data_IF_535377710201
#
_entry.id   IF_535377710201
#
_cell.length_a   1.000
_cell.length_b   1.000
_cell.length_c   1.000
_cell.angle_alpha   90.00
_cell.angle_beta   90.00
_cell.angle_gamma   90.00
#
_symmetry.space_group_name_H-M   'P 1'
#
loop_
_entity.id
_entity.type
_entity.pdbx_description
1 polymer ?
#
# COMPACT_ATOMS: atom_id res chain seq x y z
N UNK A 1 12.30 28.55 -29.08
CA UNK A 1 11.01 27.98 -28.84
C UNK A 1 11.74 26.84 -29.92
N UNK A 2 11.95 26.34 -30.85
CA UNK A 2 11.91 25.32 -31.59
C UNK A 2 13.64 24.18 -30.80
N UNK A 3 14.82 24.60 -30.85
CA UNK A 3 15.72 24.50 -30.12
C UNK A 3 15.64 23.28 -28.53
N UNK A 4 14.77 24.18 -27.57
CA UNK A 4 14.77 24.09 -26.60
C UNK A 4 13.96 22.43 -26.52
N UNK A 5 12.20 22.69 -27.60
CA UNK A 5 11.50 21.17 -27.28
C UNK A 5 12.35 20.22 -28.07
N UNK A 6 12.71 20.28 -29.29
CA UNK A 6 13.94 18.76 -29.15
C UNK A 6 14.84 18.48 -27.87
N UNK A 7 15.25 19.69 -27.61
CA UNK A 7 16.48 19.12 -26.26
C UNK A 7 15.29 18.16 -25.32
N UNK A 8 14.46 18.71 -24.87
CA UNK A 8 13.08 18.53 -23.48
C UNK A 8 12.76 17.14 -24.43
N UNK A 9 12.60 17.11 -25.82
CA UNK A 9 12.11 15.72 -26.59
C UNK A 9 13.49 14.57 -26.57
N UNK A 10 14.66 15.11 -26.20
CA UNK A 10 15.27 13.80 -26.68
C UNK A 10 15.89 13.27 -25.38
N UNK A 11 15.56 14.09 -24.28
CA UNK A 11 15.45 13.40 -22.95
C UNK A 11 15.11 13.90 -21.75
N UNK A 12 13.12 13.64 -22.16
CA UNK A 12 12.28 13.91 -20.90
C UNK A 12 12.53 13.13 -19.70
N UNK A 13 12.79 11.96 -19.38
CA UNK A 13 13.21 11.35 -18.32
C UNK A 13 14.41 12.38 -17.04
N UNK A 14 15.51 12.72 -17.77
CA UNK A 14 16.14 13.85 -17.40
C UNK A 14 15.78 14.86 -17.16
N UNK A 15 14.94 15.64 -17.69
CA UNK A 15 14.18 17.09 -17.32
C UNK A 15 12.70 16.77 -16.05
N UNK A 16 12.31 15.72 -16.16
CA UNK A 16 11.42 15.43 -14.93
C UNK A 16 11.96 15.36 -13.89
N UNK A 17 13.44 14.36 -13.96
CA UNK A 17 14.00 14.27 -12.79
C UNK A 17 14.96 15.07 -11.90
N UNK A 18 15.24 16.57 -12.82
CA UNK A 18 16.00 17.57 -12.52
C UNK A 18 14.56 18.29 -11.72
N UNK A 19 13.40 18.80 -12.40
CA UNK A 19 12.27 19.31 -12.26
C UNK A 19 12.15 18.31 -10.63
N UNK A 20 12.09 17.56 -10.46
CA UNK A 20 11.96 16.96 -9.30
C UNK A 20 12.61 17.16 -8.34
N UNK A 21 13.99 16.93 -8.56
CA UNK A 21 15.39 17.20 -7.57
C UNK A 21 15.22 19.17 -7.17
N UNK A 22 14.81 19.33 -8.12
CA UNK A 22 14.68 21.14 -7.56
C UNK A 22 13.44 21.44 -6.44
N UNK A 23 12.19 20.76 -6.78
CA UNK A 23 11.15 20.99 -6.50
C UNK A 23 11.55 20.55 -4.48
N UNK A 24 12.51 19.22 -4.47
CA UNK A 24 13.17 18.55 -3.24
C UNK A 24 13.91 19.33 -2.40
N UNK A 25 14.53 19.91 -3.20
CA UNK A 25 15.61 20.95 -2.45
C UNK A 25 14.81 22.08 -1.78
N UNK A 26 13.85 22.65 -2.36
CA UNK A 26 13.34 23.72 -2.36
C UNK A 26 12.40 23.15 -0.97
N UNK A 27 11.81 21.59 -1.06
CA UNK A 27 10.81 21.19 -0.24
C UNK A 27 11.35 21.47 1.54
N UNK A 28 12.70 20.52 0.77
CA UNK A 28 13.55 20.31 2.41
C UNK A 28 14.08 21.73 2.61
N UNK A 29 15.04 22.41 1.85
CA UNK A 29 15.93 23.29 2.25
C UNK A 29 14.80 24.97 2.68
N UNK A 30 14.26 24.79 1.59
CA UNK A 30 13.67 26.34 2.17
C UNK A 30 12.11 26.29 3.13
N UNK A 31 11.33 25.05 3.17
CA UNK A 31 10.35 25.03 3.90
C UNK A 31 10.41 24.07 4.99
N UNK A 32 11.89 23.66 5.16
CA UNK A 32 12.25 22.77 6.28
C UNK A 32 11.20 21.72 6.21
N UNK A 33 10.68 20.67 5.32
CA UNK A 33 9.64 19.82 5.21
C UNK A 33 10.67 18.67 4.98
N UNK A 34 10.26 17.93 6.38
CA UNK A 34 11.26 16.83 6.73
C UNK A 34 10.48 16.04 7.95
N UNK A 35 10.71 14.41 7.72
CA UNK A 35 10.25 13.81 8.54
C UNK A 35 10.58 14.37 10.17
N UNK A 36 10.11 14.13 11.05
CA UNK A 36 9.56 14.39 12.13
C UNK A 36 10.26 13.04 13.00
N UNK A 37 11.39 13.12 13.52
CA UNK A 37 12.30 11.83 14.41
C UNK A 37 11.27 11.26 15.20
N UNK A 38 10.44 12.07 15.65
CA UNK A 38 9.54 11.70 17.16
C UNK A 38 7.94 10.39 16.59
N UNK A 39 7.81 11.06 15.02
CA UNK A 39 7.34 9.62 14.49
C UNK A 39 7.33 8.76 14.31
N UNK A 40 9.20 8.42 14.12
CA UNK A 40 9.33 6.91 13.67
C UNK A 40 9.39 6.31 15.08
N UNK A 41 9.29 6.82 16.40
CA UNK A 41 9.59 6.59 17.14
C UNK A 41 7.84 6.17 17.84
N UNK A 42 6.99 6.92 17.63
CA UNK A 42 5.44 6.74 17.92
C UNK A 42 4.37 6.03 16.92
N UNK A 43 5.29 5.61 15.71
CA UNK A 43 4.27 4.48 15.12
C UNK A 43 3.72 2.86 15.67
N UNK A 44 2.57 2.68 15.75
CA UNK A 44 2.54 1.88 16.66
C UNK A 44 3.12 0.33 16.19
N UNK A 45 3.24 0.77 14.42
CA UNK A 45 3.44 -0.92 13.73
C UNK A 45 5.09 -0.81 13.71
N UNK A 46 5.90 0.00 14.55
CA UNK A 46 7.14 -0.07 14.62
C UNK A 46 7.69 -1.29 15.96
N UNK A 47 8.47 -2.00 15.48
CA UNK A 47 9.05 -2.34 17.17
C UNK A 47 10.26 -1.48 17.15
N UNK A 48 10.34 -1.38 19.00
CA UNK A 48 11.26 -0.46 19.83
C UNK A 48 12.17 -0.62 19.35
N UNK A 49 12.94 0.65 19.35
CA UNK A 49 14.05 1.11 18.03
C UNK A 49 15.54 -0.18 19.00
N UNK A 50 15.37 0.20 20.43
CA UNK A 50 16.28 -0.58 21.40
C UNK A 50 16.12 -2.19 21.35
N UNK A 51 14.90 -3.12 21.10
CA UNK A 51 14.94 -3.77 20.34
C UNK A 51 15.70 -4.52 18.90
N UNK A 52 15.72 -3.62 18.24
CA UNK A 52 15.91 -3.93 16.94
C UNK A 52 17.71 -3.64 16.99
N UNK A 53 18.02 -2.75 17.78
CA UNK A 53 19.55 -2.36 17.92
C UNK A 53 20.35 -3.45 18.86
N UNK A 54 19.79 -3.95 19.98
CA UNK A 54 20.48 -5.20 20.30
C UNK A 54 20.38 -6.02 19.46
N UNK A 55 19.24 -6.92 19.04
CA UNK A 55 19.20 -8.26 18.09
C UNK A 55 17.84 -8.07 17.22
N UNK A 56 18.27 -7.72 16.09
CA UNK A 56 17.63 -7.59 14.35
C UNK A 56 16.90 -8.95 14.78
N UNK A 57 17.11 -9.83 14.52
CA UNK A 57 16.62 -11.22 13.76
C UNK A 57 15.59 -11.29 14.70
N UNK A 58 15.98 -11.55 16.38
CA UNK A 58 14.86 -12.17 17.00
C UNK A 58 14.22 -11.18 17.01
N UNK A 59 14.40 -9.70 17.37
CA UNK A 59 13.01 -8.77 17.09
C UNK A 59 12.16 -9.05 15.84
N UNK A 60 12.54 -9.48 14.25
CA UNK A 60 12.21 -10.01 13.41
C UNK A 60 11.10 -11.09 13.88
N UNK A 61 11.78 -12.14 14.29
CA UNK A 61 11.38 -13.22 14.37
C UNK A 61 9.94 -13.17 15.44
N UNK A 62 10.09 -12.33 16.46
CA UNK A 62 8.97 -12.91 17.23
C UNK A 62 7.98 -11.83 17.29
N UNK A 63 8.70 -10.86 16.22
CA UNK A 63 7.11 -9.87 15.60
C UNK A 63 6.23 -10.30 15.20
N UNK A 64 5.25 -10.32 15.75
CA UNK A 64 3.71 -11.02 15.42
C UNK A 64 2.17 -9.83 15.14
N UNK A 65 2.55 -8.65 15.28
CA UNK A 65 1.40 -7.57 15.40
C UNK A 65 1.31 -7.15 13.64
N UNK A 66 2.77 -7.15 12.89
CA UNK A 66 2.41 -6.91 11.34
C UNK A 66 3.79 -8.24 10.71
N UNK A 67 3.53 -8.39 9.29
CA UNK A 67 4.50 -8.77 8.76
C UNK A 67 6.19 -8.36 8.87
N UNK A 68 7.22 -8.49 8.76
CA UNK A 68 8.11 -8.01 9.22
C UNK A 68 9.05 -7.36 8.52
N UNK A 69 8.67 -6.86 7.50
CA UNK A 69 9.70 -6.47 6.09
C UNK A 69 10.03 -5.04 6.51
N UNK A 70 8.90 -3.66 6.67
CA UNK A 70 9.17 -2.67 7.40
C UNK A 70 9.92 -2.49 8.48
N UNK A 71 9.95 -3.37 9.41
CA UNK A 71 10.92 -3.68 10.47
C UNK A 71 11.98 -3.73 10.72
N UNK A 72 11.96 -4.58 9.06
CA UNK A 72 13.43 -4.95 8.89
C UNK A 72 14.38 -3.38 8.43
N UNK A 73 13.70 -3.38 7.80
CA UNK A 73 13.98 -1.88 6.88
C UNK A 73 14.57 -0.76 8.17
N UNK A 74 13.33 -0.51 8.97
CA UNK A 74 13.35 0.12 10.07
C UNK A 74 15.27 -0.23 11.10
N UNK A 75 14.94 -1.45 11.09
CA UNK A 75 16.89 -2.24 12.21
C UNK A 75 17.48 -1.78 11.18
N UNK A 76 17.79 -1.78 9.52
CA UNK A 76 18.61 -1.55 9.16
C UNK A 76 19.15 0.12 9.27
N UNK A 77 17.93 0.69 9.28
CA UNK A 77 18.39 2.21 10.07
C UNK A 77 18.46 2.63 11.12
N UNK A 78 17.98 1.56 12.20
CA UNK A 78 18.61 2.05 13.27
C UNK A 78 20.02 1.32 13.56
N UNK A 79 20.65 0.38 12.93
CA UNK A 79 22.02 -0.30 12.61
C UNK A 79 23.14 0.73 12.58
N UNK A 80 22.62 1.98 11.86
CA UNK A 80 23.69 2.65 10.95
C UNK A 80 22.99 4.42 11.64
N UNK A 81 22.41 4.21 12.29
CA UNK A 81 22.12 5.64 13.61
C UNK A 81 22.82 6.68 14.00
N UNK A 82 24.06 5.72 14.34
CA UNK A 82 25.06 6.51 14.92
C UNK A 82 26.01 6.86 13.52
N UNK A 83 25.84 6.94 12.47
CA UNK A 83 26.62 7.27 11.43
C UNK A 83 25.42 8.48 10.49
N UNK A 84 24.38 7.75 10.35
CA UNK A 84 23.26 8.68 9.79
C UNK A 84 21.81 8.67 10.18
N UNK A 85 21.86 10.40 10.81
CA UNK A 85 20.46 10.49 11.87
C UNK A 85 19.25 9.47 11.30
N UNK A 86 18.61 8.59 12.35
CA UNK A 86 17.27 8.20 11.24
C UNK A 86 15.89 8.79 10.68
N UNK A 87 16.28 10.12 10.72
CA UNK A 87 15.42 11.01 10.04
C UNK A 87 15.60 11.20 8.62
N UNK A 88 17.28 10.95 8.61
CA UNK A 88 17.73 11.35 7.36
C UNK A 88 17.71 9.75 6.61
N UNK A 89 18.15 9.23 7.43
CA UNK A 89 17.89 7.57 6.84
C UNK A 89 16.45 7.83 5.73
N UNK A 90 15.45 7.85 6.34
CA UNK A 90 14.24 7.50 5.76
C UNK A 90 14.02 8.88 5.25
N UNK A 91 14.27 10.08 5.49
CA UNK A 91 13.97 10.87 4.27
C UNK A 91 14.89 10.23 3.05
N UNK A 92 15.88 10.36 2.45
CA UNK A 92 16.51 9.30 1.78
C UNK A 92 15.80 8.30 0.96
N UNK A 93 15.44 7.81 1.83
CA UNK A 93 14.81 6.38 1.44
C UNK A 93 13.27 6.83 0.64
N UNK A 94 12.80 7.41 1.37
CA UNK A 94 11.22 7.95 0.91
C UNK A 94 11.65 8.73 -0.62
N UNK A 95 12.79 9.70 -0.77
CA UNK A 95 12.94 10.04 -2.22
C UNK A 95 13.22 9.28 -2.56
N UNK A 96 14.32 8.51 -2.61
CA UNK A 96 14.51 7.35 -3.54
C UNK A 96 13.30 6.70 -4.17
N UNK A 97 11.83 6.19 -3.00
CA UNK A 97 10.95 5.85 -3.20
C UNK A 97 9.91 6.59 -4.44
N UNK A 98 9.83 8.10 -4.43
CA UNK A 98 9.23 9.24 -4.96
C UNK A 98 10.02 9.22 -6.29
N UNK A 99 10.98 8.87 -6.59
CA UNK A 99 12.10 9.21 -7.76
C UNK A 99 11.29 7.72 -8.44
N UNK A 100 11.35 6.29 -7.89
CA UNK A 100 10.85 5.44 -8.47
C UNK A 100 9.55 5.50 -9.00
N UNK A 101 8.69 5.33 -8.34
CA UNK A 101 7.30 6.32 -8.72
C UNK A 101 7.36 7.34 -10.04
N UNK A 102 8.18 7.91 -9.94
CA UNK A 102 8.47 9.01 -11.22
C UNK A 102 8.07 8.55 -12.45
N UNK A 103 9.84 7.59 -12.46
CA UNK A 103 10.64 7.14 -13.61
C UNK A 103 9.33 5.81 -14.14
N UNK A 104 8.95 5.36 -12.97
CA UNK A 104 7.64 4.67 -13.46
C UNK A 104 6.69 4.72 -14.00
N UNK A 105 6.17 6.19 -13.27
CA UNK A 105 4.69 6.56 -14.44
C UNK A 105 5.22 7.20 -15.51
N UNK A 106 6.54 7.50 -15.91
CA UNK A 106 7.13 8.23 -16.93
C UNK A 106 7.25 6.91 -18.32
N UNK A 107 7.11 5.76 -17.82
CA UNK A 107 7.06 4.44 -18.75
C UNK A 107 6.08 4.15 -18.41
N UNK A 108 5.02 4.27 -18.16
CA UNK A 108 3.42 3.85 -17.82
C UNK A 108 3.03 4.76 -18.99
N UNK A 109 3.23 5.84 -18.91
CA UNK A 109 2.50 7.39 -20.12
C UNK A 109 3.36 6.97 -21.15
N UNK A 110 4.58 6.52 -21.71
CA UNK A 110 5.12 5.86 -22.44
C UNK A 110 4.21 5.09 -23.29
N UNK A 111 4.48 3.89 -22.36
CA UNK A 111 3.34 2.77 -23.06
C UNK A 111 1.78 3.23 -23.30
N UNK A 112 1.54 4.12 -22.82
CA UNK A 112 -0.03 4.50 -23.52
C UNK A 112 0.50 5.40 -24.46
N UNK A 113 1.39 5.77 -25.15
CA UNK A 113 2.08 6.64 -26.45
C UNK A 113 1.44 8.15 -25.83
N UNK A 114 1.38 8.74 -24.85
CA UNK A 114 1.90 10.16 -24.59
C UNK A 114 3.09 10.77 -25.08
N UNK A 115 2.67 12.09 -25.54
CA UNK A 115 3.61 12.62 -26.37
C UNK A 115 5.33 13.14 -25.25
N UNK A 116 6.15 13.24 -25.11
CA UNK A 116 6.84 13.87 -24.38
C UNK A 116 7.12 14.89 -23.69
N UNK A 117 6.18 15.89 -23.93
CA UNK A 117 5.95 17.09 -23.18
C UNK A 117 4.59 16.95 -22.36
N UNK A 118 3.74 15.75 -23.23
CA UNK A 118 2.41 15.36 -22.13
C UNK A 118 2.76 14.58 -21.13
N UNK A 119 4.19 13.80 -21.15
CA UNK A 119 4.62 13.16 -19.87
C UNK A 119 5.22 13.73 -18.58
N UNK A 120 5.95 15.04 -19.42
CA UNK A 120 6.54 16.01 -18.80
C UNK A 120 5.48 16.34 -17.36
N UNK A 121 4.43 16.68 -18.03
CA UNK A 121 3.49 17.73 -17.92
C UNK A 121 2.58 17.08 -16.53
N UNK A 122 1.79 15.65 -17.19
CA UNK A 122 1.44 14.63 -16.43
C UNK A 122 2.27 14.39 -15.07
N UNK A 123 3.78 14.08 -15.09
CA UNK A 123 4.50 13.72 -14.38
C UNK A 123 4.52 14.86 -12.65
N UNK A 124 4.61 15.91 -13.51
CA UNK A 124 4.80 17.49 -12.76
C UNK A 124 3.75 18.09 -11.80
N UNK A 125 2.73 16.94 -12.66
CA UNK A 125 1.32 17.63 -12.16
C UNK A 125 1.24 16.46 -10.86
N UNK A 126 1.49 15.42 -11.55
CA UNK A 126 0.47 13.86 -10.65
C UNK A 126 1.36 13.36 -9.66
N UNK A 127 2.68 13.70 -9.89
CA UNK A 127 3.73 12.95 -9.29
C UNK A 127 4.22 14.13 -8.18
N UNK A 128 5.42 14.94 -9.19
CA UNK A 128 6.16 16.21 -8.64
C UNK A 128 5.76 17.07 -7.18
N UNK A 129 4.14 17.74 -7.89
CA UNK A 129 3.78 18.67 -6.92
C UNK A 129 2.25 18.22 -6.22
N UNK A 130 2.18 16.28 -6.61
CA UNK A 130 1.05 15.96 -5.73
C UNK A 130 1.52 15.93 -4.20
N UNK A 131 0.58 16.86 -3.48
CA UNK A 131 0.17 16.49 -1.85
C UNK A 131 0.18 15.66 -1.53
N UNK A 132 -0.35 14.25 -1.94
CA UNK A 132 -0.47 13.13 -1.47
C UNK A 132 1.08 12.34 -1.18
N UNK A 133 1.68 12.29 -2.72
CA UNK A 133 3.20 11.91 -2.45
C UNK A 133 3.68 12.54 -1.73
N UNK A 134 4.01 13.80 -1.56
CA UNK A 134 4.32 14.86 -0.88
C UNK A 134 4.56 14.40 0.69
N UNK A 135 3.33 14.53 0.70
CA UNK A 135 2.33 13.80 2.43
C UNK A 135 3.21 12.42 2.79
N UNK A 136 3.18 11.68 2.21
CA UNK A 136 3.20 10.03 2.51
C UNK A 136 5.24 10.12 2.25
N UNK A 137 5.66 10.55 1.56
CA UNK A 137 7.06 10.93 1.30
C UNK A 137 7.70 11.10 2.93
N UNK A 138 6.86 12.28 3.55
CA UNK A 138 7.78 12.62 5.01
C UNK A 138 7.34 11.81 6.24
N UNK A 139 6.36 10.81 5.91
CA UNK A 139 6.11 9.48 6.79
C UNK A 139 7.26 8.74 6.93
N UNK A 140 7.56 7.99 8.18
CA UNK A 140 8.03 6.98 8.11
C UNK A 140 7.26 5.66 7.65
N UNK A 141 6.35 5.73 7.09
CA UNK A 141 5.57 4.05 7.33
C UNK A 141 5.71 3.66 5.75
N UNK A 142 5.43 2.28 6.06
CA UNK A 142 5.06 0.93 4.65
C UNK A 142 4.11 1.81 3.49
N UNK A 143 3.24 2.55 3.88
CA UNK A 143 2.13 3.23 2.89
C UNK A 143 2.98 3.69 1.42
N UNK A 144 3.97 4.58 1.79
CA UNK A 144 4.67 5.05 0.55
C UNK A 144 5.31 4.25 0.11
N UNK A 145 5.80 2.85 0.79
CA UNK A 145 6.60 1.75 -0.08
C UNK A 145 5.76 1.09 -0.19
N UNK A 146 4.92 0.55 0.11
CA UNK A 146 3.83 -0.19 -0.57
C UNK A 146 3.20 0.62 -2.22
N UNK A 147 3.16 1.72 -2.03
CA UNK A 147 2.86 2.22 -3.75
C UNK A 147 3.93 1.86 -4.36
N UNK A 148 5.33 2.18 -4.15
CA UNK A 148 6.47 1.79 -5.30
C UNK A 148 6.17 0.51 -5.48
N UNK A 149 6.09 -0.33 -4.94
CA UNK A 149 5.65 -1.62 -4.92
C UNK A 149 4.69 -2.07 -6.36
N UNK A 150 3.76 -1.57 -5.78
CA UNK A 150 2.66 -1.46 -6.80
C UNK A 150 3.01 -0.36 -8.25
N UNK A 151 3.47 0.32 -8.33
CA UNK A 151 3.81 0.79 -9.46
C UNK A 151 5.09 -0.13 -10.09
N UNK A 152 5.96 -0.79 -9.77
CA UNK A 152 7.01 -1.69 -9.90
C UNK A 152 6.02 -2.51 -10.54
N UNK A 153 5.35 -3.34 -9.99
CA UNK A 153 4.51 -4.22 -10.03
C UNK A 153 3.73 -4.15 -11.33
N UNK A 154 2.95 -3.03 -11.84
CA UNK A 154 2.30 -2.64 -12.70
C UNK A 154 3.79 -2.72 -14.31
N UNK A 155 4.53 -1.59 -13.95
CA UNK A 155 5.43 -1.60 -14.80
C UNK A 155 5.85 -2.88 -15.46
N UNK A 156 6.59 -3.93 -14.46
CA UNK A 156 6.17 -5.24 -15.39
C UNK A 156 5.45 -6.15 -16.07
N UNK A 157 4.37 -5.75 -15.42
CA UNK A 157 3.11 -6.24 -16.30
C UNK A 157 2.81 -5.93 -17.61
N UNK A 158 3.21 -4.64 -17.75
CA UNK A 158 3.21 -3.46 -19.16
C UNK A 158 4.27 -4.43 -19.94
N UNK A 159 5.49 -5.15 -19.35
CA UNK A 159 6.69 -5.92 -20.00
C UNK A 159 6.80 -6.62 -20.55
N UNK A 160 5.97 -7.87 -19.46
CA UNK A 160 5.51 -8.72 -19.71
C UNK A 160 4.37 -9.46 -21.09
N UNK A 161 3.58 -8.18 -20.99
CA UNK A 161 2.44 -8.51 -21.83
C UNK A 161 3.04 -7.83 -23.23
N UNK A 162 3.96 -7.13 -23.21
CA UNK A 162 4.58 -6.49 -24.42
C UNK A 162 5.79 -7.50 -25.00
N UNK A 163 6.79 -8.48 -24.35
CA UNK A 163 7.56 -9.30 -24.85
C UNK A 163 7.81 -10.45 -23.49
N UNK A 164 7.35 -11.76 -23.35
CA UNK A 164 6.84 -12.37 -22.23
C UNK A 164 8.83 -12.44 -22.28
N UNK A 165 9.05 -12.76 -20.71
CA UNK A 165 10.48 -13.12 -20.44
C UNK A 165 10.35 -13.50 -18.93
N UNK A 166 11.02 -14.51 -18.61
CA UNK A 166 10.90 -15.15 -17.14
C UNK A 166 11.06 -13.98 -16.27
N UNK A 167 12.09 -13.25 -16.57
CA UNK A 167 12.93 -12.22 -15.55
C UNK A 167 11.51 -11.18 -15.07
N UNK A 168 10.39 -10.81 -16.15
CA UNK A 168 9.42 -9.98 -15.74
C UNK A 168 8.49 -10.58 -14.64
N UNK A 169 8.37 -12.21 -15.03
CA UNK A 169 7.14 -12.60 -14.00
C UNK A 169 8.03 -12.73 -13.15
N UNK A 170 9.07 -13.63 -12.90
CA UNK A 170 9.73 -13.45 -10.95
C UNK A 170 9.78 -12.08 -10.64
N UNK A 171 10.08 -10.78 -11.75
CA UNK A 171 9.62 -9.27 -10.77
C UNK A 171 8.40 -9.15 -10.39
N UNK A 172 7.44 -10.13 -10.76
CA UNK A 172 6.32 -9.43 -10.50
C UNK A 172 5.54 -10.23 -9.23
N UNK A 173 6.22 -11.47 -9.08
CA UNK A 173 6.37 -12.11 -7.69
C UNK A 173 6.88 -11.98 -6.65
N UNK A 174 8.62 -11.17 -6.72
CA UNK A 174 9.08 -10.74 -6.28
C UNK A 174 8.51 -9.61 -5.33
N UNK A 175 8.21 -8.51 -6.15
CA UNK A 175 7.38 -7.17 -5.31
C UNK A 175 6.17 -7.46 -4.92
N UNK A 176 5.20 -8.73 -5.75
CA UNK A 176 4.07 -8.76 -4.68
C UNK A 176 4.24 -9.78 -3.67
N UNK A 177 5.39 -10.39 -3.41
CA UNK A 177 5.67 -11.32 -1.89
C UNK A 177 6.16 -10.42 -1.33
N UNK A 178 7.00 -9.39 -1.41
CA UNK A 178 7.65 -8.24 -0.57
C UNK A 178 6.36 -7.32 -0.05
N UNK A 179 5.57 -6.75 -1.09
CA UNK A 179 4.12 -6.16 -0.42
C UNK A 179 3.41 -7.42 0.58
N UNK A 180 3.34 -8.31 0.63
CA UNK A 180 2.45 -9.39 1.44
C UNK A 180 3.51 -9.51 2.72
N UNK A 181 4.68 -9.08 2.54
CA UNK A 181 5.61 -9.20 3.86
C UNK A 181 6.10 -7.47 4.26
N UNK A 182 5.25 -6.88 3.72
CA UNK A 182 5.51 -5.16 4.32
C UNK A 182 4.02 -4.73 4.94
N UNK A 183 2.79 -5.31 4.93
CA UNK A 183 1.84 -5.11 5.12
C UNK A 183 0.37 -6.19 5.34
N UNK A 184 0.14 -6.44 6.22
CA UNK A 184 -1.04 -7.57 6.31
C UNK A 184 -2.31 -7.20 5.67
N UNK A 185 -2.51 -6.08 5.28
CA UNK A 185 -3.49 -5.58 4.65
C UNK A 185 -3.55 -6.99 2.98
N UNK A 186 -2.24 -6.93 2.51
CA UNK A 186 -1.96 -7.56 1.54
C UNK A 186 -1.66 -8.91 2.13
N UNK A 187 -2.95 -9.84 1.86
CA UNK A 187 -2.48 -11.32 2.15
C UNK A 187 -2.17 -12.06 0.78
N UNK A 188 -1.88 -13.76 1.42
CA UNK A 188 -1.07 -14.56 0.30
C UNK A 188 -2.08 -14.94 -0.73
N UNK A 189 -3.55 -14.29 -0.79
CA UNK A 189 -4.67 -14.13 -1.59
C UNK A 189 -4.00 -13.18 -2.95
N UNK A 190 -3.31 -11.97 -2.35
CA UNK A 190 -2.44 -11.24 -3.55
C UNK A 190 -1.81 -12.10 -4.67
N UNK A 191 -0.80 -12.78 -4.19
CA UNK A 191 -0.07 -13.67 -5.39
C UNK A 191 -1.38 -14.71 -5.79
N UNK A 192 -1.78 -15.56 -5.30
CA UNK A 192 -2.96 -16.01 -6.06
C UNK A 192 -3.86 -15.04 -7.21
N UNK A 193 -4.02 -14.31 -6.89
CA UNK A 193 -4.85 -13.11 -8.08
C UNK A 193 -3.50 -12.84 -9.06
N UNK A 194 -2.48 -12.75 -8.73
CA UNK A 194 -1.52 -12.61 -9.94
C UNK A 194 -1.18 -13.70 -10.84
N UNK A 195 -1.37 -15.09 -10.24
CA UNK A 195 -1.30 -15.92 -10.67
C UNK A 195 -2.50 -16.19 -11.87
N UNK A 196 -3.81 -15.91 -11.23
CA UNK A 196 -5.00 -15.57 -12.32
C UNK A 196 -5.17 -14.59 -12.91
N UNK A 197 -4.66 -13.30 -12.92
CA UNK A 197 -4.32 -12.20 -13.93
C UNK A 197 -2.93 -12.89 -15.07
N UNK A 198 -2.18 -13.57 -14.69
CA UNK A 198 -1.21 -13.75 -15.63
C UNK A 198 -1.82 -15.28 -16.54
N UNK A 199 -2.86 -16.04 -15.89
CA UNK A 199 -3.16 -17.48 -16.46
C UNK A 199 -3.28 -17.58 -18.49
N UNK A 200 -3.95 -16.30 -18.97
CA UNK A 200 -4.26 -15.95 -20.61
C UNK A 200 -2.65 -15.73 -20.98
N UNK A 201 -1.46 -15.61 -20.49
CA UNK A 201 -0.16 -15.33 -20.68
C UNK A 201 0.17 -16.60 -20.39
N UNK A 202 0.29 -17.39 -19.43
CA UNK A 202 1.28 -18.87 -19.10
C UNK A 202 0.04 -19.59 -20.44
N UNK A 203 -1.09 -19.68 -20.56
CA UNK A 203 -1.64 -20.42 -21.78
C UNK A 203 -0.96 -20.04 -22.99
N UNK A 204 -0.80 -18.83 -23.32
CA UNK A 204 -0.40 -18.46 -24.59
C UNK A 204 0.96 -18.86 -24.87
N UNK A 205 2.15 -18.34 -23.65
CA UNK A 205 3.17 -18.67 -23.83
C UNK A 205 4.13 -20.37 -23.47
N UNK A 206 2.25 -21.41 -23.23
CA UNK A 206 3.15 -22.50 -23.29
C UNK A 206 3.97 -22.73 -22.12
N UNK A 207 3.86 -22.52 -20.80
CA UNK A 207 4.54 -22.06 -19.45
C UNK A 207 3.80 -22.30 -18.40
N UNK A 208 3.50 -23.81 -18.42
CA UNK A 208 2.47 -23.74 -17.34
C UNK A 208 3.01 -24.31 -16.34
N UNK A 209 3.73 -25.53 -16.23
CA UNK A 209 4.46 -25.95 -15.24
C UNK A 209 5.69 -24.91 -14.98
N UNK A 210 6.19 -24.42 -15.36
CA UNK A 210 7.56 -23.50 -14.62
C UNK A 210 6.21 -22.35 -14.19
N UNK A 211 5.68 -21.44 -14.62
CA UNK A 211 4.98 -20.34 -13.47
C UNK A 211 3.99 -21.18 -12.33
N UNK A 212 3.61 -22.24 -12.31
CA UNK A 212 2.75 -22.70 -11.08
C UNK A 212 3.97 -23.05 -9.88
N UNK A 213 5.17 -23.67 -10.40
CA UNK A 213 6.40 -23.87 -10.15
C UNK A 213 7.10 -22.25 -9.17
N UNK A 214 7.14 -21.17 -9.99
CA UNK A 214 7.51 -19.92 -9.87
C UNK A 214 5.83 -19.41 -8.69
N UNK A 215 5.34 -19.56 -8.66
CA UNK A 215 3.88 -19.32 -7.72
C UNK A 215 3.72 -20.14 -6.69
N UNK A 216 4.10 -21.43 -6.55
CA UNK A 216 3.69 -22.00 -5.43
C UNK A 216 5.29 -21.35 -4.40
N UNK A 217 6.42 -21.32 -5.07
CA UNK A 217 8.00 -20.88 -4.18
C UNK A 217 6.71 -19.50 -3.73
N UNK A 218 6.71 -18.88 -3.94
CA UNK A 218 6.40 -17.05 -3.63
C UNK A 218 5.54 -17.22 -2.95
N UNK A 219 4.44 -17.95 -2.86
CA UNK A 219 3.77 -18.50 -2.46
C UNK A 219 3.41 -18.74 -1.17
N UNK A 220 4.60 -19.77 -0.66
CA UNK A 220 5.20 -20.52 0.56
C UNK A 220 6.22 -18.95 0.92
N UNK A 221 6.87 -18.73 0.38
CA UNK A 221 7.64 -17.23 0.96
C UNK A 221 6.50 -16.24 1.38
N UNK A 222 5.26 -16.07 0.11
CA UNK A 222 4.22 -14.59 1.21
C UNK A 222 3.72 -15.32 2.48
N UNK A 223 3.80 -16.93 2.54
CA UNK A 223 3.27 -17.39 3.78
C UNK A 223 3.91 -17.33 5.15
N UNK A 224 5.26 -17.19 4.68
CA UNK A 224 6.24 -17.68 6.22
C UNK A 224 5.82 -16.71 7.26
N UNK A 225 5.09 -15.20 7.12
CA UNK A 225 4.79 -14.39 8.76
C UNK A 225 3.81 -15.85 9.02
N UNK A 226 2.92 -16.13 8.24
CA UNK A 226 1.61 -17.04 8.96
C UNK A 226 2.10 -17.93 9.48
N UNK A 227 3.46 -19.01 9.13
CA UNK A 227 3.76 -20.47 9.26
C UNK A 227 4.42 -20.02 10.59
N UNK A 228 5.32 -19.17 10.71
CA UNK A 228 6.03 -18.20 11.38
C UNK A 228 5.35 -18.25 12.83
N UNK A 229 3.92 -17.28 12.56
CA UNK A 229 2.80 -17.29 13.49
C UNK A 229 2.12 -18.32 14.08
N UNK A 230 1.89 -19.12 13.23
CA UNK A 230 1.17 -20.53 13.74
C UNK A 230 2.59 -21.05 14.33
N UNK A 231 3.44 -21.29 14.12
CA UNK A 231 4.17 -22.33 14.87
C UNK A 231 4.40 -21.41 16.65
N UNK A 232 4.87 -20.39 16.59
CA UNK A 232 5.32 -19.47 17.43
C UNK A 232 4.18 -19.13 18.67
N UNK A 233 3.05 -19.01 17.97
CA UNK A 233 1.88 -18.34 18.63
C UNK A 233 0.66 -19.52 18.91
N UNK A 234 0.44 -19.97 17.83
CA UNK A 234 -0.62 -20.80 17.47
C UNK A 234 -1.64 -20.04 16.89
N UNK A 235 -0.65 -18.94 15.50
CA UNK A 235 -2.00 -18.31 14.96
C UNK A 235 -1.57 -18.44 13.66
N UNK A 236 -2.33 -18.76 12.69
CA UNK A 236 -2.22 -19.00 11.42
C UNK A 236 -2.72 -17.60 10.55
N UNK A 237 -1.91 -16.51 11.14
CA UNK A 237 -2.02 -14.93 9.91
C UNK A 237 -0.98 -14.42 9.70
N UNK A 238 -1.19 -13.66 9.12
CA UNK A 238 0.02 -12.74 9.27
C UNK A 238 -0.21 -11.44 10.29
N UNK A 239 -1.08 -11.47 10.92
CA UNK A 239 -0.90 -10.48 11.57
C UNK A 239 -2.01 -10.67 12.76
N UNK A 240 -1.41 -10.54 14.34
CA UNK A 240 -2.33 -10.95 15.31
C UNK A 240 -2.98 -10.01 15.20
N UNK A 241 -3.23 -8.84 14.74
CA UNK A 241 -4.04 -7.96 15.12
C UNK A 241 -5.60 -8.23 14.14
N UNK A 242 -5.41 -9.00 13.52
CA UNK A 242 -6.81 -9.72 12.28
C UNK A 242 -7.92 -9.84 13.03
N UNK A 243 -7.82 -10.06 14.00
CA UNK A 243 -9.17 -10.22 14.83
C UNK A 243 -9.46 -8.67 14.98
N UNK A 244 -8.77 -8.07 15.98
CA UNK A 244 -9.11 -6.60 16.39
C UNK A 244 -9.44 -5.58 15.47
N UNK A 245 -8.93 -5.71 14.02
CA UNK A 245 -8.99 -5.22 12.61
C UNK A 245 -10.73 -5.75 12.29
N UNK A 246 -10.98 -6.39 12.63
CA UNK A 246 -12.05 -6.97 12.02
C UNK A 246 -13.51 -6.82 13.09
N UNK A 247 -13.45 -6.18 14.23
CA UNK A 247 -13.97 -5.82 15.32
C UNK A 247 -13.84 -4.35 14.99
N UNK A 248 -13.20 -3.68 14.69
CA UNK A 248 -13.08 -2.67 14.29
C UNK A 248 -13.91 -2.27 12.85
N UNK A 249 -13.89 -3.08 12.03
CA UNK A 249 -14.69 -3.15 11.12
C UNK A 249 -15.84 -3.54 10.63
N UNK A 250 -16.19 -4.09 11.77
CA UNK A 250 -18.21 -4.33 12.25
C UNK A 250 -18.74 -2.88 12.92
N UNK A 251 -18.09 -1.88 13.27
CA UNK A 251 -18.74 -0.95 13.60
C UNK A 251 -18.61 -0.98 15.37
N UNK A 252 -17.64 -1.96 16.42
CA UNK A 252 -17.57 -1.93 17.38
C UNK A 252 -16.33 -0.47 17.47
N UNK A 253 -16.89 0.50 18.34
CA UNK A 253 -16.09 1.32 18.63
C UNK A 253 -15.16 1.42 19.60
N UNK A 254 -14.18 1.80 19.71
CA UNK A 254 -13.11 2.08 21.11
C UNK A 254 -14.13 2.05 22.42
N UNK A 255 -15.36 2.74 22.59
CA UNK A 255 -16.13 2.22 23.76
C UNK A 255 -16.50 0.88 24.14
N UNK A 256 -16.84 -0.05 22.81
CA UNK A 256 -17.68 -1.03 22.99
C UNK A 256 -16.32 -2.15 22.85
N UNK A 257 -15.01 -2.15 23.28
CA UNK A 257 -13.89 -2.57 23.19
C UNK A 257 -14.03 -3.73 24.44
N UNK A 258 -15.13 -3.52 25.61
CA UNK A 258 -15.37 -4.47 26.65
C UNK A 258 -15.62 -5.51 26.47
N UNK A 259 -16.77 -5.86 24.97
CA UNK A 259 -17.39 -6.58 24.49
C UNK A 259 -16.05 -8.03 23.61
N UNK A 260 -14.94 -7.26 23.41
CA UNK A 260 -13.79 -8.16 22.95
C UNK A 260 -13.53 -8.55 23.87
N UNK A 261 -13.40 -7.84 25.06
CA UNK A 261 -13.18 -7.77 27.02
C UNK A 261 -13.31 -8.96 27.56
N UNK A 262 -12.41 -10.03 27.74
CA UNK A 262 -11.75 -10.38 28.80
C UNK A 262 -12.45 -10.45 29.75
N UNK A 263 -13.64 -11.68 30.38
CA UNK A 263 -13.73 -11.51 31.75
C UNK A 263 -12.92 -11.89 32.32
N UNK A 264 -12.71 -11.04 34.05
CA UNK A 264 -11.12 -11.98 34.89
C UNK A 264 -10.83 -13.18 34.97
N UNK A 265 -11.57 -14.14 34.14
CA UNK A 265 -11.08 -15.79 34.19
C UNK A 265 -10.42 -15.73 32.99
N UNK A 266 -11.06 -15.02 31.82
CA UNK A 266 -10.34 -15.34 30.57
C UNK A 266 -8.56 -14.92 30.63
N UNK A 267 -8.45 -13.72 31.24
CA UNK A 267 -7.15 -13.03 31.62
C UNK A 267 -6.19 -13.93 32.19
N UNK A 268 -6.96 -14.70 33.59
CA UNK A 268 -6.33 -15.76 34.38
C UNK A 268 -5.82 -17.18 33.05
N UNK A 269 -6.39 -17.57 32.70
CA UNK A 269 -6.49 -18.15 31.24
C UNK A 269 -5.17 -18.05 30.96
N UNK A 270 -5.30 -16.94 30.01
CA UNK A 270 -4.59 -16.31 29.37
C UNK A 270 -2.90 -16.42 29.65
N UNK A 271 -3.12 -15.49 30.72
CA UNK A 271 -1.71 -15.40 31.80
C UNK A 271 -0.91 -16.50 31.88
N UNK A 272 -1.79 -17.64 32.49
CA UNK A 272 -1.52 -18.91 32.39
C UNK A 272 -0.58 -19.64 31.08
N UNK A 273 -1.37 -19.45 29.96
CA UNK A 273 -1.10 -19.88 28.76
C UNK A 273 0.50 -18.97 28.60
N UNK A 274 -0.17 -17.69 28.75
CA UNK A 274 1.42 -17.04 28.73
C UNK A 274 2.35 -17.59 29.65
N UNK A 275 2.52 -17.91 30.63
CA UNK A 275 3.60 -18.48 31.39
C UNK A 275 3.82 -19.78 30.89
N UNK A 276 3.32 -20.61 30.66
CA UNK A 276 3.58 -21.81 29.74
C UNK A 276 4.04 -21.81 28.76
N UNK A 277 3.72 -20.75 27.35
CA UNK A 277 4.47 -20.88 26.02
C UNK A 277 5.75 -20.34 26.52
N UNK A 278 5.61 -19.40 27.64
CA UNK A 278 6.89 -18.61 28.13
C UNK A 278 8.24 -19.91 28.95
N UNK A 279 7.99 -20.41 29.27
CA UNK A 279 8.43 -21.50 30.68
C UNK A 279 8.65 -22.62 29.25
N UNK A 280 7.62 -23.33 28.28
CA UNK A 280 8.24 -24.41 27.25
C UNK A 280 9.22 -23.86 26.22
N UNK A 281 9.09 -22.54 25.95
CA UNK A 281 10.12 -22.27 25.13
C UNK A 281 11.20 -21.56 25.13
N UNK A 282 12.35 -21.19 26.57
CA UNK A 282 12.94 -20.92 27.00
C UNK A 282 13.28 -19.51 25.91
N UNK A 283 12.30 -18.72 25.99
CA UNK A 283 11.96 -17.50 25.31
C UNK A 283 13.58 -16.26 26.01
N UNK A 284 14.20 -16.50 25.22
CA UNK A 284 15.58 -16.02 25.62
C UNK A 284 15.49 -13.86 26.10
N UNK A 285 14.43 -13.87 24.89
CA UNK A 285 13.85 -12.08 25.34
C UNK A 285 12.55 -11.86 25.84
N UNK A 286 12.24 -12.61 26.74
CA UNK A 286 10.95 -12.11 27.35
C UNK A 286 10.78 -10.33 27.33
N UNK A 287 11.11 -9.28 26.72
CA UNK A 287 11.69 -8.01 27.04
C UNK A 287 11.00 -7.75 25.95
N UNK A 288 11.14 -8.38 24.75
CA UNK A 288 10.42 -8.22 23.80
C UNK A 288 8.71 -8.42 23.50
N UNK A 289 8.74 -9.67 24.09
CA UNK A 289 7.15 -10.20 24.39
C UNK A 289 6.45 -9.37 25.57
N UNK A 290 7.06 -8.57 26.10
CA UNK A 290 6.49 -7.84 27.63
C UNK A 290 6.35 -6.40 27.14
N UNK A 291 6.73 -5.70 26.27
CA UNK A 291 6.62 -4.72 25.74
C UNK A 291 5.16 -4.40 25.57
N UNK A 292 4.90 -3.37 26.58
CA UNK A 292 3.44 -2.61 26.30
C UNK A 292 2.90 -2.19 25.33
N UNK A 293 3.96 -2.05 24.17
CA UNK A 293 3.78 -1.63 22.52
C UNK A 293 2.57 -2.81 21.93
N UNK A 294 2.79 -2.61 20.45
CA UNK A 294 1.91 -3.09 19.82
C UNK A 294 2.30 -4.46 19.83
N UNK A 295 3.54 -5.15 20.28
CA UNK A 295 3.64 -6.65 19.64
C UNK A 295 3.41 -7.09 20.94
N UNK A 296 2.67 -6.68 22.56
CA UNK A 296 2.62 -7.33 23.49
C UNK A 296 1.39 -8.89 22.82
N UNK A 297 1.97 -9.75 24.05
CA UNK A 297 0.87 -11.38 23.64
C UNK A 297 -0.13 -11.17 23.77
N UNK A 298 -0.29 -10.43 25.13
CA UNK A 298 -1.91 -9.90 25.03
C UNK A 298 -2.98 -9.67 23.76
N UNK A 299 -2.28 -8.94 22.89
CA UNK A 299 -3.25 -8.24 21.87
C UNK A 299 -3.32 -9.60 21.03
N UNK A 300 -2.76 -11.35 21.28
CA UNK A 300 -2.95 -12.06 20.39
C UNK A 300 -4.20 -12.98 20.62
N UNK A 301 -4.51 -13.12 22.35
CA UNK A 301 -5.70 -13.32 22.79
C UNK A 301 -6.76 -12.30 22.55
N UNK A 302 -6.24 -10.96 22.77
CA UNK A 302 -7.85 -9.78 22.76
C UNK A 302 -8.05 -9.91 20.82
N UNK A 303 -7.06 -10.19 19.95
CA UNK A 303 -7.62 -10.64 18.43
C UNK A 303 -8.53 -11.78 18.41
N UNK A 304 -8.26 -12.94 19.02
CA UNK A 304 -8.53 -14.05 18.95
C UNK A 304 -10.10 -14.01 19.38
N UNK A 305 -10.34 -13.40 20.90
CA UNK A 305 -11.78 -13.29 21.15
C UNK A 305 -12.23 -12.15 20.32
N UNK A 306 -11.83 -10.98 20.03
CA UNK A 306 -12.45 -10.41 18.94
C UNK A 306 -12.96 -10.50 17.96
N UNK A 307 -12.14 -11.78 16.98
CA UNK A 307 -12.86 -12.04 16.00
C UNK A 307 -13.94 -13.23 16.27
N UNK A 308 -13.65 -13.77 17.46
CA UNK A 308 -15.29 -14.99 16.86
C UNK A 308 -16.77 -14.12 17.52
N UNK A 309 -16.35 -12.67 18.33
CA UNK A 309 -17.46 -11.87 18.45
C UNK A 309 -18.11 -11.19 17.48
N UNK A 310 -16.67 -10.46 16.12
CA UNK A 310 -16.82 -9.85 15.07
C UNK A 310 -17.52 -10.67 14.20
N UNK A 311 -17.09 -12.06 14.23
CA UNK A 311 -17.84 -12.49 12.78
C UNK A 311 -19.48 -13.06 13.46
N UNK A 312 -19.88 -13.37 14.38
CA UNK A 312 -20.96 -13.57 14.80
C UNK A 312 -22.15 -11.94 14.53
N UNK A 313 -21.69 -11.05 14.79
CA UNK A 313 -22.10 -10.03 14.79
C UNK A 313 -21.81 -9.67 13.42
N UNK A 314 -21.18 -9.59 12.57
CA UNK A 314 -21.12 -9.31 11.28
C UNK A 314 -22.45 -10.67 10.08
N UNK A 315 -22.70 -11.67 10.63
CA UNK A 315 -23.80 -12.40 10.33
C UNK A 315 -24.93 -12.08 10.59
N UNK A 316 -24.69 -11.36 11.69
CA UNK A 316 -26.45 -10.81 12.29
C UNK A 316 -26.78 -9.67 11.58
N UNK A 317 -25.81 -8.72 11.71
CA UNK A 317 -25.94 -7.27 11.18
C UNK A 317 -25.24 -6.77 9.91
N UNK A 318 -25.12 -8.11 8.89
CA UNK A 318 -24.25 -8.00 7.96
C UNK A 318 -24.73 -6.36 6.81
N UNK A 319 -26.24 -6.19 6.85
CA UNK A 319 -26.95 -5.48 5.92
C UNK A 319 -26.81 -3.98 6.35
N UNK A 320 -26.70 -3.87 7.76
CA UNK A 320 -26.47 -2.68 8.15
C UNK A 320 -24.66 -2.14 8.37
N UNK A 321 -24.23 -2.94 8.93
CA UNK A 321 -22.32 -3.09 8.61
C UNK A 321 -21.80 -2.44 7.39
N UNK A 322 -22.65 -3.20 6.10
CA UNK A 322 -22.77 -3.12 4.99
C UNK A 322 -22.93 -1.66 4.64
N UNK A 323 -24.22 -1.10 4.66
CA UNK A 323 -24.72 0.59 4.29
C UNK A 323 -23.52 1.31 5.12
N UNK A 324 -23.36 1.09 6.30
CA UNK A 324 -22.37 1.84 7.43
C UNK A 324 -20.83 2.12 6.32
N UNK A 325 -20.21 0.49 6.18
CA UNK A 325 -19.18 0.71 5.55
C UNK A 325 -18.88 1.31 4.31
N UNK A 326 -20.39 1.21 3.41
CA UNK A 326 -20.53 1.92 1.66
C UNK A 326 -20.64 3.26 2.10
N UNK A 327 -20.95 3.97 3.31
CA UNK A 327 -20.93 5.39 3.27
C UNK A 327 -19.71 6.17 4.12
N UNK A 328 -19.25 5.42 4.55
CA UNK A 328 -17.43 5.68 4.92
C UNK A 328 -16.53 5.12 3.84
N UNK A 329 -16.74 4.48 3.08
CA UNK A 329 -15.70 4.11 2.17
C UNK A 329 -16.21 5.54 1.13
N UNK A 330 -17.43 5.53 0.72
CA UNK A 330 -17.96 6.95 -0.33
C UNK A 330 -17.64 7.80 0.05
N UNK A 331 -17.08 8.17 1.77
CA UNK A 331 -16.60 9.42 2.66
C UNK A 331 -15.40 9.45 2.43
N UNK A 332 -14.63 8.40 2.24
CA UNK A 332 -12.67 8.06 2.46
C UNK A 332 -12.56 7.91 1.15
N UNK A 333 -13.10 7.58 -0.02
CA UNK A 333 -12.71 7.92 -1.81
C UNK A 333 -13.44 8.95 -2.13
N UNK A 334 -14.38 9.53 -1.55
CA UNK A 334 -15.02 10.66 -1.79
C UNK A 334 -14.15 12.34 -1.17
N UNK A 335 -13.33 12.11 -0.07
CA UNK A 335 -12.52 12.58 0.93
C UNK A 335 -11.05 12.65 0.17
N UNK A 336 -10.32 13.38 -0.51
CA UNK A 336 -9.06 13.99 -0.19
C UNK A 336 -9.21 14.38 1.03
N UNK A 337 -8.84 13.53 2.22
CA UNK A 337 -8.61 13.98 3.96
C UNK A 337 -7.44 15.13 3.54
N UNK A 338 -7.58 16.25 3.00
CA UNK A 338 -6.47 17.58 3.67
C UNK A 338 -6.31 17.19 4.76
N UNK A 339 -7.42 17.41 5.79
CA UNK A 339 -7.85 17.47 7.62
C UNK A 339 -6.28 16.69 7.75
N UNK A 340 -6.63 14.95 7.11
CA UNK A 340 -5.49 14.02 8.10
C UNK A 340 -4.32 14.10 7.64
N UNK A 341 -3.65 14.70 6.72
CA UNK A 341 -2.64 15.14 5.54
C UNK A 341 -1.97 15.98 6.62
N UNK A 342 -2.83 16.80 7.18
CA UNK A 342 -2.01 18.19 7.21
C UNK A 342 -2.11 18.54 9.26
N UNK A 343 -2.87 17.55 10.17
CA UNK A 343 -3.16 17.64 11.37
C UNK A 343 -2.21 17.72 12.05
N UNK A 344 -0.89 16.74 11.79
CA UNK A 344 0.49 16.75 13.11
C UNK A 344 1.27 17.58 12.48
N UNK A 345 1.79 18.04 11.20
CA UNK A 345 2.48 18.65 10.74
C UNK A 345 2.19 19.90 10.84
N UNK A 346 3.21 20.98 11.05
CA UNK A 346 3.05 22.87 11.10
C UNK A 346 3.12 23.51 10.14
N UNK A 347 2.24 22.49 8.84
CA UNK A 347 2.02 23.12 7.67
C UNK A 347 1.07 24.00 7.40
N UNK A 348 0.39 24.41 8.71
CA UNK A 348 -0.68 25.35 8.84
C UNK A 348 -0.24 26.63 7.86
N UNK A 349 0.58 26.92 7.18
CA UNK A 349 0.84 28.41 6.77
C UNK A 349 0.36 27.91 5.37
N UNK A 350 0.79 26.89 4.32
CA UNK A 350 1.01 26.97 3.06
C UNK A 350 -0.93 26.24 2.84
N UNK A 351 -1.46 25.80 3.70
CA UNK A 351 -3.01 24.82 3.50
C UNK A 351 -3.76 25.32 3.80
N UNK A 352 -3.14 25.78 4.73
CA UNK A 352 -4.93 27.01 5.60
C UNK A 352 -5.21 27.97 4.79
N UNK A 353 -4.50 28.24 3.63
CA UNK A 353 -5.57 29.33 2.57
C UNK A 353 -6.02 28.11 1.88
N UNK A 354 -5.10 27.22 1.36
CA UNK A 354 -6.27 26.13 0.50
C UNK A 354 -7.88 25.69 1.19
N UNK A 355 -7.57 25.47 2.35
CA UNK A 355 -9.05 25.31 3.58
C UNK A 355 -9.81 26.61 3.00
N UNK A 356 -9.27 27.54 3.49
CA UNK A 356 -10.60 29.30 3.14
C UNK A 356 -10.89 28.86 1.87
N UNK A 357 -10.70 28.53 0.62
CA UNK A 357 -11.16 28.63 -0.44
C UNK A 357 -12.37 27.60 -0.76
N UNK A 358 -12.81 26.83 -0.05
CA UNK A 358 -13.86 25.97 0.06
C UNK A 358 -13.40 24.66 -0.88
N UNK A 359 -12.35 24.14 -1.24
CA UNK A 359 -12.01 23.75 -2.34
C UNK A 359 -12.54 22.07 -2.20
N UNK A 360 -12.81 21.72 -1.07
CA UNK A 360 -13.48 20.91 -0.42
C UNK A 360 -14.54 19.92 -1.16
N UNK A 361 -15.33 20.96 -2.15
CA UNK A 361 -16.19 20.26 -2.38
C UNK A 361 -15.94 19.85 -3.45
N UNK A 362 -15.76 20.87 -4.55
CA UNK A 362 -15.16 21.17 -5.83
C UNK A 362 -13.62 19.22 -6.22
N UNK A 363 -13.00 19.53 -5.11
CA UNK A 363 -11.97 18.15 -5.28
C UNK A 363 -12.67 16.88 -4.62
N UNK A 364 -13.56 16.48 -4.23
CA UNK A 364 -14.47 15.49 -3.64
C UNK A 364 -14.87 15.18 -5.07
N UNK A 365 -15.88 15.78 -5.73
CA UNK A 365 -16.55 15.51 -7.23
C UNK A 365 -15.13 15.44 -8.11
N UNK A 366 -13.92 15.81 -7.70
CA UNK A 366 -13.37 15.30 -8.80
C UNK A 366 -13.02 14.21 -8.49
N UNK A 367 -12.19 13.74 -7.54
CA UNK A 367 -11.80 12.53 -7.14
C UNK A 367 -13.18 11.39 -7.06
N UNK A 368 -14.02 11.55 -6.80
CA UNK A 368 -15.23 10.84 -7.00
C UNK A 368 -15.33 10.29 -8.31
N UNK A 369 -15.42 11.48 -9.38
CA UNK A 369 -15.21 11.19 -10.93
C UNK A 369 -14.18 10.45 -11.51
N UNK A 370 -12.79 10.63 -10.99
CA UNK A 370 -11.99 9.86 -10.74
C UNK A 370 -11.95 8.36 -10.40
N UNK A 371 -12.61 7.95 -9.50
CA UNK A 371 -12.73 6.50 -9.11
C UNK A 371 -14.10 6.11 -9.70
N UNK A 372 -15.25 6.57 -10.31
CA UNK A 372 -16.02 6.52 -11.06
C UNK A 372 -15.52 5.69 -12.34
N UNK A 373 -14.40 6.77 -12.81
CA UNK A 373 -13.97 6.29 -14.06
C UNK A 373 -13.06 5.23 -14.21
N UNK A 374 -12.56 4.58 -13.19
CA UNK A 374 -12.11 2.73 -13.10
C UNK A 374 -13.66 2.47 -13.49
N UNK A 375 -14.18 2.04 -13.06
CA UNK A 375 -15.24 1.27 -13.30
C UNK A 375 -15.79 1.89 -14.91
N UNK A 376 -16.15 2.26 -14.90
CA UNK A 376 -16.34 2.91 -16.42
C UNK A 376 -15.62 2.34 -17.46
N UNK A 377 -14.36 2.50 -17.47
CA UNK A 377 -13.36 1.96 -18.15
C UNK A 377 -13.44 0.58 -17.82
N UNK A 378 -13.91 -0.15 -16.74
CA UNK A 378 -13.78 -1.96 -16.62
C UNK A 378 -15.31 -1.84 -17.70
N UNK A 379 -15.87 -1.69 -17.27
CA UNK A 379 -17.43 -1.75 -17.88
C UNK A 379 -17.03 -1.43 -19.90
N UNK A 380 -16.61 -1.07 -20.18
CA UNK A 380 -16.58 0.11 -21.46
C UNK A 380 -15.53 -0.93 -21.84
N UNK A 381 -14.52 -1.78 -21.34
CA UNK A 381 -13.84 -2.90 -21.71
C UNK A 381 -14.48 -4.33 -21.91
N UNK A 382 -15.11 -4.51 -20.78
CA UNK A 382 -16.05 -5.67 -20.26
C UNK A 382 -17.43 -5.27 -22.17
N UNK A 383 -17.85 -4.47 -22.85
CA UNK A 383 -18.92 -4.52 -23.09
C UNK A 383 -18.06 -4.85 -24.84
N UNK A 384 -16.58 -4.09 -24.87
CA UNK A 384 -15.70 -4.30 -25.94
C UNK A 384 -15.83 -6.26 -26.45
N UNK A 385 -15.53 -6.58 -24.76
CA UNK A 385 -15.18 -7.92 -25.12
C UNK A 385 -16.27 -8.84 -25.26
N UNK A 386 -17.36 -8.68 -24.51
CA UNK A 386 -19.02 -9.14 -24.92
C UNK A 386 -19.19 -8.96 -26.76
N UNK A 387 -18.66 -8.12 -27.22
CA UNK A 387 -19.24 -7.52 -28.79
C UNK A 387 -17.94 -8.14 -29.67
N UNK A 388 -16.98 -8.98 -29.04
CA UNK A 388 -15.71 -9.01 -29.58
C UNK A 388 -15.07 -8.37 -30.61
N UNK A 389 -15.41 -7.08 -30.57
CA UNK A 389 -14.56 -5.94 -30.72
C UNK A 389 -13.01 -6.65 -30.78
N UNK A 390 -11.70 -5.80 -31.47
CA UNK A 390 -10.31 -6.35 -31.58
C UNK A 390 -9.83 -5.80 -30.28
N UNK A 391 -9.27 -6.86 -28.97
CA UNK A 391 -8.68 -5.96 -27.96
C UNK A 391 -7.00 -6.28 -28.37
N UNK A 392 -6.48 -5.21 -27.75
CA UNK A 392 -4.80 -4.95 -27.84
C UNK A 392 -4.11 -5.32 -26.93
N UNK A 393 -2.93 -5.34 -26.21
CA UNK A 393 -2.36 -5.42 -25.12
C UNK A 393 -2.50 -4.57 -23.76
N UNK A 394 -3.05 -2.94 -24.58
CA UNK A 394 -3.23 -2.01 -23.57
C UNK A 394 -4.70 -2.53 -22.88
N UNK A 395 -5.30 -2.81 -23.36
CA UNK A 395 -7.00 -3.33 -23.06
C UNK A 395 -6.97 -4.59 -21.91
N UNK A 396 -6.16 -5.17 -22.31
CA UNK A 396 -6.14 -6.56 -21.22
C UNK A 396 -4.94 -5.87 -19.96
N UNK A 397 -4.20 -5.12 -20.29
CA UNK A 397 -3.45 -4.44 -18.87
C UNK A 397 -4.18 -3.66 -17.99
N UNK A 398 -5.29 -3.07 -19.11
CA UNK A 398 -6.67 -2.41 -18.20
C UNK A 398 -7.28 -3.05 -17.25
N UNK A 399 -7.34 -4.36 -17.78
CA UNK A 399 -8.26 -5.53 -17.01
C UNK A 399 -7.42 -5.83 -15.70
N UNK A 400 -6.64 -5.94 -15.63
CA UNK A 400 -5.67 -6.51 -14.81
C UNK A 400 -5.58 -5.12 -13.93
N UNK A 401 -5.23 -4.51 -14.38
CA UNK A 401 -5.33 -2.88 -13.54
C UNK A 401 -6.44 -3.00 -12.41
N UNK A 402 -7.36 -3.28 -13.13
CA UNK A 402 -9.09 -3.19 -12.35
C UNK A 402 -9.12 -4.38 -11.28
N UNK A 403 -8.59 -5.88 -11.95
CA UNK A 403 -8.59 -6.77 -11.25
C UNK A 403 -8.37 -6.32 -9.90
N UNK A 404 -6.86 -6.12 -9.73
CA UNK A 404 -5.84 -5.53 -8.54
C UNK A 404 -6.17 -4.73 -7.54
N UNK A 405 -6.85 -3.40 -8.77
CA UNK A 405 -8.13 -2.13 -7.75
C UNK A 405 -8.84 -2.49 -7.41
N UNK A 406 -9.63 -3.65 -7.29
CA UNK A 406 -10.92 -4.54 -6.96
C UNK A 406 -10.31 -4.97 -5.52
N UNK A 407 -9.36 -6.23 -5.88
CA UNK A 407 -8.74 -6.39 -4.63
C UNK A 407 -8.59 -5.35 -3.74
N UNK A 408 -7.78 -4.55 -3.49
CA UNK A 408 -7.53 -3.42 -2.52
C UNK A 408 -9.03 -2.76 -2.00
N UNK A 409 -9.64 -2.38 -3.21
CA UNK A 409 -11.13 -1.91 -2.70
C UNK A 409 -11.64 -3.02 -2.04
N UNK A 410 -11.81 -4.04 -1.93
CA UNK A 410 -12.64 -4.96 -0.87
C UNK A 410 -11.82 -4.90 0.10
N UNK A 411 -10.56 -5.25 -0.06
CA UNK A 411 -9.76 -5.17 1.62
C UNK A 411 -9.71 -4.09 2.59
N UNK A 412 -9.90 -2.88 1.84
CA UNK A 412 -10.30 -1.64 2.19
C UNK A 412 -11.72 -1.32 3.08
N UNK A 413 -12.48 -1.68 2.12
CA UNK A 413 -13.65 -1.73 2.63
C UNK A 413 -14.11 -2.33 3.61
N UNK A 414 -13.18 -3.20 4.09
CA UNK A 414 -13.19 -4.22 5.64
C UNK A 414 -12.61 -3.37 6.33
N UNK A 415 -11.44 -2.24 6.29
CA UNK A 415 -10.35 -1.99 7.07
C UNK A 415 -10.65 -0.94 7.84
N UNK A 416 -10.28 -0.59 8.73
CA UNK A 416 -10.43 0.41 9.76
C UNK A 416 -10.58 2.08 9.03
N UNK A 417 -10.94 3.11 9.75
CA UNK A 417 -10.69 4.39 8.50
C UNK A 417 -8.94 4.50 8.07
N UNK A 418 -8.17 4.59 9.49
CA UNK A 418 -6.76 5.15 8.61
C UNK A 418 -6.44 3.70 7.90
N UNK A 419 -7.05 2.64 8.11
CA UNK A 419 -6.16 1.83 6.60
C UNK A 419 -6.94 1.97 5.59
N UNK A 420 -7.81 2.23 5.16
CA UNK A 420 -8.67 3.18 4.09
C UNK A 420 -7.85 3.90 3.26
N UNK A 421 -7.61 4.67 4.16
CA UNK A 421 -6.69 5.98 3.55
C UNK A 421 -5.52 5.40 3.32
N UNK A 422 -4.25 4.86 4.11
CA UNK A 422 -3.22 4.17 3.56
C UNK A 422 -3.46 3.44 1.93
N UNK A 423 -4.37 2.69 2.66
CA UNK A 423 -5.09 1.35 1.52
C UNK A 423 -5.57 2.58 -0.28
N UNK A 424 -5.93 3.91 0.23
CA UNK A 424 -6.19 4.65 -0.93
C UNK A 424 -4.90 5.04 -1.52
N UNK A 425 -4.13 5.75 -0.88
CA UNK A 425 -2.84 5.88 -1.30
C UNK A 425 -2.28 5.25 -1.80
N UNK A 426 -1.91 3.30 -1.44
CA UNK A 426 -1.21 2.76 -1.95
C UNK A 426 -2.19 2.36 -3.54
N UNK A 427 -3.38 2.87 -3.52
CA UNK A 427 -4.00 2.68 -4.86
C UNK A 427 -3.93 3.83 -5.76
N UNK A 428 -2.96 4.97 -4.93
CA UNK A 428 -2.61 5.74 -6.45
C UNK A 428 -2.43 5.11 -7.86
N UNK A 429 -1.45 4.32 -7.81
CA UNK A 429 -0.90 3.82 -8.81
C UNK A 429 -2.24 3.06 -9.92
N UNK A 430 -3.37 2.72 -9.20
CA UNK A 430 -4.31 2.13 -10.13
C UNK A 430 -5.25 3.50 -10.61
N UNK A 431 -5.68 4.23 -9.70
CA UNK A 431 -6.07 5.62 -10.35
C UNK A 431 -4.73 6.04 -11.71
N UNK A 432 -3.69 6.63 -11.27
CA UNK A 432 -2.88 7.30 -12.20
C UNK A 432 -2.84 5.77 -13.93
N UNK A 433 -3.01 5.13 -13.71
CA UNK A 433 -3.19 4.03 -14.90
C UNK A 433 -3.94 4.50 -15.49
N UNK A 434 -5.88 4.48 -15.18
CA UNK A 434 -6.70 4.14 -15.19
C UNK A 434 -7.01 5.89 -15.80
N UNK A 435 -6.62 7.02 -15.50
CA UNK A 435 -6.87 8.42 -15.87
C UNK A 435 -5.71 8.52 -16.83
N UNK A 436 -4.51 8.15 -16.94
CA UNK A 436 -3.57 8.06 -18.11
C UNK A 436 -4.43 7.35 -19.80
N UNK A 437 -5.48 6.43 -19.12
CA UNK A 437 -5.50 5.56 -20.34
C UNK A 437 -6.83 6.22 -21.08
N UNK A 438 -7.65 6.83 -20.43
CA UNK A 438 -8.94 7.88 -20.09
C UNK A 438 -8.18 9.11 -20.88
N UNK A 439 -7.44 9.98 -21.12
CA UNK A 439 -7.11 10.86 -20.96
C UNK A 439 -6.26 10.84 -22.65
N UNK A 440 -5.76 9.60 -22.65
CA UNK A 440 -5.31 9.20 -24.18
C UNK A 440 -6.38 8.66 -24.91
N UNK A 441 -7.30 7.88 -24.37
CA UNK A 441 -8.57 8.05 -25.59
C UNK A 441 -9.28 9.35 -25.85
N UNK A 442 -9.46 10.31 -25.36
CA UNK A 442 -9.92 11.52 -25.61
C UNK A 442 -8.67 12.21 -26.10
N UNK A 443 -7.89 12.55 -26.22
CA UNK A 443 -7.08 12.64 -27.25
C UNK A 443 -6.82 12.29 -28.11
N UNK A 444 -7.26 11.16 -28.60
CA UNK A 444 -7.44 10.03 -30.23
C UNK A 444 -8.50 10.55 -30.58
N UNK A 445 -9.50 11.01 -29.89
CA UNK A 445 -10.93 11.32 -30.47
C UNK A 445 -10.91 12.82 -31.07
N UNK A 446 -10.39 13.41 -30.58
CA UNK A 446 -10.26 15.06 -30.69
C UNK A 446 -8.92 15.09 -32.20
N UNK A 447 -8.16 14.59 -31.82
CA UNK A 447 -7.31 14.56 -33.34
C UNK A 447 -7.85 13.60 -34.58
N UNK A 448 -8.63 13.03 -34.29
CA UNK A 448 -9.71 12.45 -35.53
C UNK A 448 -10.77 13.50 -36.26
N UNK A 449 -11.08 14.17 -35.44
CA UNK A 449 -11.71 15.80 -36.05
C UNK A 449 -10.99 16.93 -36.12
#
# INVERSE_FOLDING_TARGET
MNKIKFYIESNIIFFVVLTFLSTRIITYFYYGISIDPHWISGVWQHINQKYLEENLPLSLLYFHAQPPFWNLILGLGVKIQNLIPLNIYFNFLNFIFTLIILICSCQILKFFKFSKFQIYIISLILITLSPSILFFENLPIYAHFTCVLLFLIKLFFIKIYKFYKLKHELFIYIFSTILILTWSAYTIYFNLIILIVLIPLIIREQIFFRSILIFIFFFILGSSPAIKNKILFNIFANSSWTGLNAAQSTGYDRQDWPLCSFGKENIDKHNLLYKKLLKEKNFLNQKILNDKSFNDLGYIYKSKSCSNVSKKFLILNFIDISKQKFQRFLSVHGHLSIDFAFKPLNWKIVFYQLEKLNYNNLFKVFVFIFFLTNYFVFFFILYKTIKKVEKNYIDYFIVINFILYSYLLLVSFYGSTWEQERMRYSGYSFIFVSSAYIFQKFLKKYKKN
#
